data_IF_394707103974
#
_entry.id   IF_394707103974
#
_cell.length_a   1.000
_cell.length_b   1.000
_cell.length_c   1.000
_cell.angle_alpha   90.00
_cell.angle_beta   90.00
_cell.angle_gamma   90.00
#
_symmetry.space_group_name_H-M   'P 1'
#
loop_
_entity.id
_entity.type
_entity.pdbx_description
1 polymer ?
#
# COMPACT_ATOMS: atom_id res chain seq x y z
N UNK A 1 25.27 -16.07 14.89
CA UNK A 1 24.34 -16.62 14.17
C UNK A 1 23.08 -16.67 14.58
N UNK A 2 22.72 -16.85 15.48
CA UNK A 2 21.59 -16.60 16.78
C UNK A 2 20.88 -14.95 16.20
N UNK A 3 22.06 -14.09 15.82
CA UNK A 3 21.10 -12.96 15.65
C UNK A 3 21.35 -12.72 13.99
N UNK A 4 21.46 -13.43 13.56
CA UNK A 4 21.20 -13.10 12.00
C UNK A 4 19.92 -14.46 11.63
N UNK A 5 19.50 -15.23 12.76
CA UNK A 5 17.91 -16.01 11.98
C UNK A 5 16.94 -14.38 12.47
N UNK A 6 17.32 -14.15 13.84
CA UNK A 6 16.34 -12.90 13.93
C UNK A 6 16.29 -11.58 13.07
N UNK A 7 17.50 -11.39 12.25
CA UNK A 7 17.65 -10.15 11.10
C UNK A 7 16.67 -10.73 10.05
N UNK A 8 16.95 -11.66 9.63
CA UNK A 8 16.47 -12.40 8.63
C UNK A 8 14.69 -12.66 8.73
N UNK A 9 13.75 -12.80 10.21
CA UNK A 9 12.62 -13.03 10.10
C UNK A 9 12.14 -11.69 10.40
N UNK A 10 13.43 -10.54 10.66
CA UNK A 10 12.64 -9.28 10.68
C UNK A 10 12.47 -8.35 9.40
N UNK A 11 13.83 -8.57 8.93
CA UNK A 11 13.75 -8.37 7.34
C UNK A 11 12.87 -9.09 6.60
N UNK A 12 12.42 -10.22 6.46
CA UNK A 12 11.42 -11.10 6.01
C UNK A 12 9.90 -10.39 6.13
N UNK A 13 9.75 -9.95 7.43
CA UNK A 13 8.65 -10.06 7.83
C UNK A 13 8.23 -8.36 7.24
N UNK A 14 9.27 -7.64 7.18
CA UNK A 14 9.46 -5.83 6.86
C UNK A 14 9.54 -5.89 5.39
N UNK A 15 9.82 -6.59 4.93
CA UNK A 15 10.06 -7.17 3.29
C UNK A 15 8.26 -7.21 2.73
N UNK A 16 7.57 -8.36 3.47
CA UNK A 16 6.05 -8.70 3.09
C UNK A 16 5.26 -7.90 3.28
N UNK A 17 5.28 -6.77 3.99
CA UNK A 17 4.40 -5.86 4.33
C UNK A 17 5.10 -4.67 3.55
N UNK A 18 5.97 -4.12 2.96
CA UNK A 18 6.25 -3.29 2.14
C UNK A 18 6.40 -3.73 0.79
N UNK A 19 6.29 -4.77 0.28
CA UNK A 19 5.56 -5.65 -0.89
C UNK A 19 3.86 -5.67 -0.98
N UNK A 20 2.99 -5.67 0.30
CA UNK A 20 1.61 -5.09 -0.12
C UNK A 20 1.36 -4.06 -0.13
N UNK A 21 2.21 -3.21 0.75
CA UNK A 21 1.88 -1.74 0.22
C UNK A 21 2.14 -1.45 -1.10
N UNK A 22 2.97 -1.70 -1.54
CA UNK A 22 3.61 -1.47 -3.13
C UNK A 22 2.94 -1.49 -3.98
N UNK A 23 2.63 -3.29 -3.66
CA UNK A 23 1.99 -3.69 -5.00
C UNK A 23 0.41 -3.03 -4.73
N UNK A 24 -0.33 -2.58 -3.96
CA UNK A 24 -1.40 -2.29 -3.52
C UNK A 24 -1.95 -0.93 -4.15
N UNK A 25 -0.94 -0.06 -4.16
CA UNK A 25 -0.75 0.86 -5.33
C UNK A 25 -0.38 1.01 -6.79
N UNK A 26 0.69 -0.37 -6.83
CA UNK A 26 0.33 -1.15 -8.34
C UNK A 26 -1.09 -1.26 -8.77
N UNK A 27 -1.48 -2.21 -8.04
CA UNK A 27 -2.90 -2.46 -8.67
C UNK A 27 -3.74 -1.51 -9.12
N UNK A 28 -4.08 -0.55 -8.00
CA UNK A 28 -4.56 0.89 -8.06
C UNK A 28 -4.32 1.56 -10.06
N UNK A 29 -3.31 1.70 -9.90
CA UNK A 29 -2.72 2.90 -10.71
C UNK A 29 -3.01 1.61 -12.38
N UNK A 30 -2.25 0.74 -12.50
CA UNK A 30 -2.39 -0.48 -13.08
C UNK A 30 -3.55 -0.27 -14.26
N UNK A 31 -4.93 -0.72 -12.73
CA UNK A 31 -6.54 -0.51 -13.48
C UNK A 31 -6.60 0.87 -13.46
N UNK A 32 -5.94 1.98 -14.45
CA UNK A 32 -6.38 3.12 -14.54
C UNK A 32 -7.09 3.75 -13.50
N UNK A 33 -6.37 3.63 -12.25
CA UNK A 33 -7.22 4.27 -10.83
C UNK A 33 -8.41 4.02 -10.46
N UNK A 34 -8.63 2.32 -10.77
CA UNK A 34 -9.76 1.75 -10.12
C UNK A 34 -9.26 1.04 -9.29
N UNK A 35 -10.31 0.97 -7.99
CA UNK A 35 -10.39 0.05 -7.36
C UNK A 35 -11.89 -0.88 -7.00
N UNK A 36 -12.01 -1.87 -6.35
CA UNK A 36 -13.36 -2.31 -5.53
C UNK A 36 -14.07 -1.14 -4.95
N UNK A 37 -13.73 -0.18 -4.59
CA UNK A 37 -14.14 1.07 -4.36
C UNK A 37 -14.46 1.93 -5.12
N UNK A 38 -14.30 2.26 -6.44
CA UNK A 38 -14.55 2.74 -7.37
C UNK A 38 -16.66 2.98 -8.32
N UNK A 39 -16.71 4.47 -7.92
CA UNK A 39 -17.85 4.89 -8.39
C UNK A 39 -17.76 5.69 -9.83
N UNK A 40 -18.17 5.17 -11.08
CA UNK A 40 -18.02 6.08 -12.04
C UNK A 40 -19.60 7.06 -11.93
N UNK A 41 -19.48 8.05 -12.15
CA UNK A 41 -20.37 8.98 -12.20
C UNK A 41 -20.90 9.64 -13.57
N UNK A 42 -21.32 10.11 -14.50
CA UNK A 42 -21.92 10.38 -15.54
C UNK A 42 -22.61 11.78 -15.21
N UNK A 43 -21.48 12.73 -15.35
CA UNK A 43 -22.21 14.27 -15.33
C UNK A 43 -23.07 14.54 -16.38
N UNK A 44 -24.57 14.74 -16.45
CA UNK A 44 -25.20 15.14 -18.08
C UNK A 44 -24.64 16.77 -18.23
N UNK A 45 -24.68 17.41 -17.13
CA UNK A 45 -24.98 18.93 -16.95
C UNK A 45 -23.25 19.17 -16.23
N UNK A 46 -23.20 20.68 -16.33
CA UNK A 46 -21.65 21.25 -15.65
C UNK A 46 -22.31 21.20 -14.11
N UNK A 47 -21.44 20.68 -13.37
CA UNK A 47 -20.92 20.44 -11.94
C UNK A 47 -19.66 21.46 -11.55
N UNK A 48 -19.92 22.74 -11.24
CA UNK A 48 -19.15 23.43 -10.59
C UNK A 48 -18.00 23.04 -9.55
N UNK A 49 -16.84 23.58 -9.61
CA UNK A 49 -15.35 23.11 -8.64
C UNK A 49 -15.85 23.19 -7.08
N UNK A 50 -16.89 23.88 -6.73
CA UNK A 50 -17.41 24.36 -5.42
C UNK A 50 -18.07 23.16 -5.01
N UNK A 51 -18.97 22.89 -5.99
CA UNK A 51 -20.19 21.92 -5.47
C UNK A 51 -19.01 20.37 -5.63
N UNK A 52 -18.10 20.04 -6.62
CA UNK A 52 -17.48 18.98 -6.23
C UNK A 52 -16.73 19.04 -4.54
N UNK A 53 -16.37 20.01 -4.48
CA UNK A 53 -15.77 20.36 -2.99
C UNK A 53 -16.96 20.26 -1.74
N UNK A 54 -18.35 20.47 -1.87
CA UNK A 54 -19.06 20.19 -0.94
C UNK A 54 -19.84 18.94 -1.43
N UNK A 55 -19.67 18.33 -1.63
CA UNK A 55 -20.24 17.00 -2.60
C UNK A 55 -19.11 15.62 -1.72
N UNK A 56 -17.69 16.10 -2.17
CA UNK A 56 -16.71 15.19 -1.63
C UNK A 56 -16.05 15.75 -0.03
N UNK A 57 -16.31 16.75 0.33
CA UNK A 57 -16.56 17.03 1.88
C UNK A 57 -14.57 17.29 2.28
N UNK A 58 -14.40 16.34 3.20
CA UNK A 58 -12.75 16.76 3.67
C UNK A 58 -12.21 15.52 2.73
N UNK A 59 -12.55 15.05 1.73
CA UNK A 59 -11.84 14.42 0.57
C UNK A 59 -10.99 14.54 -0.08
N UNK A 60 -10.20 15.53 0.11
CA UNK A 60 -9.77 16.64 -0.67
C UNK A 60 -8.95 16.11 -1.51
N UNK A 61 -8.36 15.13 -1.91
CA UNK A 61 -7.48 14.52 -2.77
C UNK A 61 -8.26 13.94 -4.07
N UNK A 62 -7.96 15.20 -4.84
CA UNK A 62 -8.35 14.93 -6.55
C UNK A 62 -7.19 14.96 -7.18
N UNK A 63 -7.23 13.92 -8.51
CA UNK A 63 -6.35 13.97 -9.33
C UNK A 63 -7.33 13.79 -10.77
N UNK A 64 -7.04 14.74 -11.59
CA UNK A 64 -7.50 14.57 -13.31
C UNK A 64 -6.90 14.04 -13.88
N UNK A 65 -7.21 12.44 -14.60
CA UNK A 65 -6.50 11.56 -15.09
C UNK A 65 -7.00 11.68 -16.80
N UNK A 66 -6.32 12.53 -17.56
CA UNK A 66 -6.72 12.67 -19.05
C UNK A 66 -5.54 11.27 -19.73
N UNK A 67 -6.30 10.48 -19.78
CA UNK A 67 -6.07 9.39 -21.07
C UNK A 67 -6.16 9.85 -22.45
N UNK A 68 -4.64 10.07 -22.85
CA UNK A 68 -4.99 10.55 -24.22
C UNK A 68 -5.03 9.57 -25.48
N UNK A 69 -5.52 8.31 -25.18
CA UNK A 69 -5.62 7.02 -26.04
C UNK A 69 -7.16 7.03 -26.17
N UNK A 70 -7.78 7.55 -24.70
CA UNK A 70 -9.35 7.23 -25.02
C UNK A 70 -9.84 8.32 -25.32
N UNK A 71 -10.85 8.29 -26.32
CA UNK A 71 -11.88 9.27 -26.76
C UNK A 71 -13.04 9.68 -25.71
N UNK A 72 -12.50 9.52 -24.05
CA UNK A 72 -13.92 9.65 -23.31
C UNK A 72 -13.61 10.79 -22.72
N UNK A 73 -14.48 12.00 -22.91
CA UNK A 73 -13.83 13.09 -21.76
C UNK A 73 -13.47 13.02 -20.63
N UNK A 74 -13.03 14.08 -20.02
CA UNK A 74 -12.24 14.02 -18.90
C UNK A 74 -12.45 12.98 -17.91
N UNK A 75 -10.94 12.18 -16.96
CA UNK A 75 -11.44 11.16 -16.11
C UNK A 75 -10.84 11.64 -14.95
N UNK A 76 -11.48 12.62 -14.16
CA UNK A 76 -11.52 12.84 -12.56
C UNK A 76 -11.55 11.56 -11.90
N UNK A 77 -10.46 11.54 -11.68
CA UNK A 77 -10.27 10.80 -10.42
C UNK A 77 -10.19 11.16 -8.61
N UNK A 78 -11.37 10.94 -7.76
CA UNK A 78 -11.48 11.13 -6.64
C UNK A 78 -10.98 9.81 -6.12
N UNK A 79 -9.95 10.53 -4.60
CA UNK A 79 -9.63 9.97 -4.11
C UNK A 79 -9.56 10.05 -2.16
N UNK A 80 -9.88 9.67 -0.81
CA UNK A 80 -9.29 9.83 -0.20
C UNK A 80 -7.79 9.16 0.55
N UNK A 81 -7.09 9.16 -0.39
CA UNK A 81 -5.77 8.69 -0.20
C UNK A 81 -4.61 9.55 -0.83
N UNK A 82 -3.61 9.70 -0.05
CA UNK A 82 -2.79 10.36 -0.76
C UNK A 82 -1.66 9.44 -2.13
N UNK A 83 -1.56 10.28 -2.76
CA UNK A 83 -1.19 9.56 -4.56
C UNK A 83 0.47 9.64 -4.53
N UNK A 84 1.00 7.99 -4.62
CA UNK A 84 2.03 7.66 -4.88
C UNK A 84 1.73 6.94 -6.23
N UNK A 85 2.54 7.96 -7.05
CA UNK A 85 2.79 7.38 -8.48
C UNK A 85 4.12 6.88 -8.23
N UNK A 86 4.10 5.86 -9.20
CA UNK A 86 5.19 5.79 -9.65
C UNK A 86 6.21 6.44 -10.85
N UNK A 87 7.12 7.09 -10.02
CA UNK A 87 7.94 8.03 -11.13
C UNK A 87 9.38 7.79 -11.56
N UNK A 88 9.93 8.01 -12.85
CA UNK A 88 10.84 7.59 -13.33
C UNK A 88 11.90 9.05 -12.78
N UNK A 89 10.85 9.98 -12.86
CA UNK A 89 11.68 11.08 -12.12
C UNK A 89 11.02 12.38 -12.05
N UNK A 90 11.09 13.65 -11.55
CA UNK A 90 10.54 14.44 -10.87
C UNK A 90 9.54 13.70 -9.55
N UNK A 91 8.66 14.47 -9.21
CA UNK A 91 7.82 14.48 -7.58
C UNK A 91 5.97 14.47 -8.24
N UNK A 92 5.45 13.90 -7.36
CA UNK A 92 3.90 13.80 -7.45
C UNK A 92 3.40 15.13 -6.88
N UNK A 93 2.03 14.83 -7.19
CA UNK A 93 1.51 16.17 -7.31
C UNK A 93 1.37 16.52 -5.16
N UNK A 94 1.12 17.95 -5.17
CA UNK A 94 1.19 18.03 -3.68
C UNK A 94 -0.18 18.59 -3.46
N UNK A 95 -0.41 18.77 -1.96
CA UNK A 95 -2.16 19.63 -2.00
C UNK A 95 -2.21 20.58 -2.61
N UNK A 96 -1.27 21.54 -2.43
CA UNK A 96 -1.01 22.83 -3.13
C UNK A 96 -1.20 23.39 -4.63
N UNK A 97 -0.59 22.25 -5.47
CA UNK A 97 -0.35 22.09 -6.74
C UNK A 97 -2.12 22.13 -7.14
N UNK A 98 -3.16 21.61 -6.47
CA UNK A 98 -4.19 21.74 -6.88
C UNK A 98 -5.38 22.85 -6.18
N UNK A 99 -4.44 23.85 -5.85
CA UNK A 99 -5.15 24.87 -5.41
C UNK A 99 -4.65 26.21 -5.94
N UNK A 100 -3.43 26.13 -6.12
CA UNK A 100 -2.76 27.58 -6.49
C UNK A 100 -2.67 28.08 -7.73
N UNK A 101 -3.94 27.76 -8.92
CA UNK A 101 -3.53 28.72 -10.04
C UNK A 101 -3.27 27.80 -11.31
N UNK A 102 -1.81 27.03 -10.71
CA UNK A 102 -1.06 26.73 -11.83
C UNK A 102 -1.44 25.36 -12.48
N UNK A 103 -0.64 25.33 -13.78
CA UNK A 103 -1.02 23.83 -14.70
C UNK A 103 -0.49 23.05 -14.76
N UNK A 104 -0.63 22.01 -13.98
CA UNK A 104 0.78 21.10 -13.57
C UNK A 104 0.30 19.71 -13.85
N UNK A 105 1.23 19.19 -14.47
CA UNK A 105 0.73 17.46 -15.65
C UNK A 105 2.14 16.65 -14.91
N UNK A 106 1.57 15.21 -15.14
CA UNK A 106 2.84 14.39 -14.17
C UNK A 106 2.56 13.61 -15.91
N UNK A 107 3.47 13.15 -16.72
CA UNK A 107 3.48 12.26 -17.77
C UNK A 107 3.94 10.95 -18.06
N UNK A 108 3.46 10.35 -19.10
CA UNK A 108 4.32 8.84 -19.35
C UNK A 108 5.45 9.18 -20.17
N UNK A 109 6.36 8.02 -20.27
CA UNK A 109 7.60 8.08 -20.67
C UNK A 109 7.70 8.25 -22.02
N UNK A 110 6.97 8.02 -22.63
CA UNK A 110 6.72 7.98 -24.12
C UNK A 110 6.46 9.50 -24.70
N UNK A 111 5.32 9.77 -23.26
CA UNK A 111 5.06 11.32 -24.14
C UNK A 111 6.12 12.52 -23.81
N UNK A 112 7.23 11.88 -22.58
CA UNK A 112 8.34 12.61 -22.36
C UNK A 112 9.93 12.82 -23.25
N UNK A 113 9.38 11.91 -24.25
CA UNK A 113 10.54 11.96 -24.75
C UNK A 113 10.15 13.09 -26.06
N UNK A 114 8.86 13.56 -25.86
CA UNK A 114 8.55 14.68 -27.34
C UNK A 114 8.26 15.86 -26.44
N UNK A 115 7.94 15.96 -25.08
CA UNK A 115 7.89 16.70 -24.13
C UNK A 115 8.54 17.12 -23.10
N UNK A 116 9.67 18.01 -22.87
CA UNK A 116 10.72 17.88 -21.72
C UNK A 116 10.09 18.84 -20.63
N UNK A 117 9.76 19.93 -21.06
CA UNK A 117 9.66 20.92 -19.70
C UNK A 117 7.50 21.61 -19.68
N UNK A 118 6.94 21.49 -20.67
CA UNK A 118 5.76 21.15 -20.71
C UNK A 118 4.81 20.46 -21.94
N UNK A 119 3.74 20.12 -21.41
CA UNK A 119 2.96 19.54 -22.33
C UNK A 119 1.46 20.65 -22.55
N UNK A 120 1.23 20.34 -23.82
CA UNK A 120 0.12 21.04 -24.31
C UNK A 120 -1.04 20.21 -24.57
N UNK A 121 -2.00 20.15 -23.88
CA UNK A 121 -3.35 19.42 -23.76
C UNK A 121 -4.68 20.57 -24.11
N UNK A 122 -5.02 20.67 -25.06
CA UNK A 122 -5.89 21.43 -26.06
C UNK A 122 -5.42 22.83 -25.72
N UNK A 123 -5.89 23.66 -25.43
CA UNK A 123 -5.41 25.35 -25.25
C UNK A 123 -4.67 25.43 -24.53
N UNK A 124 -4.01 24.94 -23.13
CA UNK A 124 -3.75 24.95 -22.11
C UNK A 124 -1.84 24.40 -22.26
N UNK A 125 -1.03 24.94 -21.79
CA UNK A 125 0.14 24.58 -21.41
C UNK A 125 -0.02 23.94 -19.73
N UNK A 126 0.64 23.12 -19.88
CA UNK A 126 1.06 22.36 -18.23
C UNK A 126 2.66 22.21 -18.53
N UNK A 127 2.93 22.64 -17.23
CA UNK A 127 4.31 22.44 -16.69
C UNK A 127 4.34 20.70 -16.08
N UNK A 128 5.78 20.02 -16.58
CA UNK A 128 5.77 18.72 -16.06
C UNK A 128 6.73 18.76 -15.31
N UNK A 129 5.68 18.37 -14.04
CA UNK A 129 6.52 18.21 -12.73
C UNK A 129 6.77 16.65 -12.16
N UNK A 130 6.78 15.75 -13.06
CA UNK A 130 7.00 14.12 -12.79
C UNK A 130 6.97 13.21 -14.73
N UNK A 131 7.49 12.41 -14.26
CA UNK A 131 7.64 11.18 -15.65
C UNK A 131 7.22 10.22 -14.80
N UNK A 132 5.94 9.40 -15.16
CA UNK A 132 5.45 7.89 -14.72
C UNK A 132 6.52 6.65 -15.38
N UNK A 133 6.89 6.00 -14.31
CA UNK A 133 7.60 4.59 -14.65
C UNK A 133 6.77 3.65 -15.11
N UNK A 134 6.85 3.64 -16.83
CA UNK A 134 6.36 2.51 -17.61
C UNK A 134 6.58 1.04 -17.63
N UNK A 135 7.22 0.87 -16.56
CA UNK A 135 7.56 -0.52 -15.97
C UNK A 135 6.61 -1.12 -15.02
N UNK A 136 6.28 -0.37 -14.64
CA UNK A 136 5.32 -0.54 -13.79
C UNK A 136 3.77 -1.58 -14.96
N UNK A 137 3.43 -0.32 -15.51
CA UNK A 137 2.16 -0.36 -16.37
C UNK A 137 2.10 0.13 -17.47
N UNK A 138 2.23 -0.36 -19.16
CA UNK A 138 2.53 0.01 -19.99
C UNK A 138 1.06 1.36 -20.31
N UNK A 139 -0.05 0.85 -19.95
CA UNK A 139 -0.74 2.26 -20.21
C UNK A 139 -0.35 3.53 -19.48
N UNK A 140 0.14 3.51 -18.85
CA UNK A 140 1.21 4.54 -18.01
C UNK A 140 2.02 5.32 -19.11
N UNK A 141 2.37 4.53 -20.19
CA UNK A 141 3.69 5.40 -20.86
C UNK A 141 2.77 6.61 -21.57
N UNK A 142 1.62 6.38 -21.73
CA UNK A 142 1.05 7.33 -22.75
C UNK A 142 0.41 8.23 -22.39
N UNK A 143 -0.25 7.55 -21.06
CA UNK A 143 -0.79 8.49 -20.04
C UNK A 143 -0.58 10.16 -19.64
N UNK A 144 -1.71 11.23 -19.70
CA UNK A 144 -1.02 12.34 -18.84
C UNK A 144 -1.97 12.72 -17.56
N UNK A 145 -1.25 12.88 -16.70
CA UNK A 145 -2.57 13.48 -15.36
C UNK A 145 -2.00 14.79 -15.09
N UNK A 146 -3.08 15.63 -14.62
CA UNK A 146 -3.38 17.18 -15.18
C UNK A 146 -3.72 17.21 -13.36
N UNK A 147 -3.93 18.48 -12.76
CA UNK A 147 -4.53 18.98 -11.78
C UNK A 147 -5.80 19.68 -12.15
N UNK A 148 -6.70 19.73 -11.35
CA UNK A 148 -8.23 20.07 -11.72
C UNK A 148 -8.55 21.53 -11.95
N UNK A 149 -7.91 22.51 -11.04
CA UNK A 149 -7.55 23.92 -11.97
C UNK A 149 -7.64 24.38 -13.41
N UNK A 150 -6.94 23.25 -14.03
CA UNK A 150 -6.77 23.08 -15.22
C UNK A 150 -8.27 22.90 -16.28
N UNK A 151 -9.66 22.61 -15.80
CA UNK A 151 -10.33 22.41 -16.56
C UNK A 151 -10.82 23.71 -16.60
N UNK A 152 -11.55 24.33 -17.29
CA UNK A 152 -12.21 25.53 -17.65
C UNK A 152 -13.41 25.36 -17.43
N UNK A 153 -14.42 26.35 -16.35
CA UNK A 153 -15.53 26.61 -16.32
C UNK A 153 -16.92 26.05 -17.04
N UNK A 154 -15.98 25.20 -18.05
CA UNK A 154 -17.32 25.37 -19.35
C UNK A 154 -17.30 23.97 -19.77
N UNK A 155 -16.20 22.62 -19.29
CA UNK A 155 -16.25 21.46 -19.32
C UNK A 155 -16.01 20.43 -18.34
N UNK A 156 -17.63 20.27 -17.57
CA UNK A 156 -17.67 19.74 -16.60
C UNK A 156 -18.40 18.17 -17.41
N UNK A 157 -19.17 18.03 -18.46
CA UNK A 157 -19.79 16.88 -18.83
C UNK A 157 -18.41 15.87 -18.95
N UNK A 158 -18.74 14.96 -18.27
CA UNK A 158 -17.20 13.95 -18.17
C UNK A 158 -17.83 12.74 -17.29
N UNK A 159 -16.65 11.71 -17.58
CA UNK A 159 -16.84 10.75 -16.71
C UNK A 159 -15.98 10.56 -15.68
N UNK A 160 -16.75 10.73 -14.44
CA UNK A 160 -15.79 11.02 -13.19
C UNK A 160 -15.43 9.15 -12.86
N UNK A 161 -14.29 9.50 -12.08
CA UNK A 161 -14.74 8.05 -11.13
C UNK A 161 -14.38 8.28 -9.99
N UNK A 162 -15.12 8.48 -8.41
CA UNK A 162 -14.76 8.22 -7.33
C UNK A 162 -14.39 7.12 -6.59
N UNK A 163 -13.21 7.48 -5.99
CA UNK A 163 -12.86 5.87 -4.83
C UNK A 163 -13.29 6.36 -3.76
N UNK A 164 -13.66 5.80 -2.94
CA UNK A 164 -13.96 6.08 -1.42
C UNK A 164 -14.62 4.92 -0.48
N UNK A 165 -14.53 5.30 0.29
CA UNK A 165 -15.36 4.14 1.69
C UNK A 165 -16.67 4.18 1.31
N UNK A 166 -16.69 3.02 1.55
CA UNK A 166 -18.46 3.03 1.23
C UNK A 166 -20.31 3.98 1.88
N UNK A 167 -19.66 4.19 2.95
CA UNK A 167 -20.19 5.56 3.46
C UNK A 167 -20.62 6.37 2.50
N UNK A 168 -19.76 7.08 1.89
CA UNK A 168 -19.33 8.34 1.20
C UNK A 168 -19.83 8.05 -0.27
N UNK A 169 -19.81 6.35 -0.59
CA UNK A 169 -20.51 6.24 -1.89
C UNK A 169 -21.83 6.20 -1.67
N UNK A 170 -22.26 5.33 -0.77
CA UNK A 170 -23.59 5.29 -0.43
C UNK A 170 -24.23 6.66 -0.62
N UNK A 171 -23.49 7.45 0.03
CA UNK A 171 -24.24 8.95 0.17
C UNK A 171 -24.27 9.82 -1.23
N UNK A 172 -22.46 9.95 -1.93
CA UNK A 172 -22.80 10.29 -3.13
C UNK A 172 -23.88 9.92 -3.78
N UNK A 173 -24.07 8.27 -3.66
CA UNK A 173 -25.22 7.86 -4.94
C UNK A 173 -26.06 8.53 -4.48
N UNK A 174 -27.27 8.79 -3.31
CA UNK A 174 -28.40 9.61 -2.68
C UNK A 174 -28.23 11.07 -3.36
N UNK A 175 -27.15 11.63 -2.92
CA UNK A 175 -27.54 13.11 -2.92
C UNK A 175 -27.31 13.15 -4.58
N UNK A 176 -26.73 12.56 -5.67
CA UNK A 176 -26.78 12.60 -7.00
C UNK A 176 -27.53 12.74 -8.22
N UNK A 177 -28.83 11.66 -7.56
CA UNK A 177 -29.37 11.09 -8.16
C UNK A 177 -30.47 12.12 -9.34
N UNK A 178 -30.27 13.55 -9.46
CA UNK A 178 -30.92 14.39 -9.84
C UNK A 178 -30.43 15.16 -11.48
N UNK A 179 -28.66 14.90 -11.28
CA UNK A 179 -28.26 16.14 -12.08
C UNK A 179 -27.25 14.91 -12.55
N UNK A 180 -26.91 13.76 -11.94
CA UNK A 180 -25.66 13.08 -12.45
C UNK A 180 -26.15 11.76 -12.43
N UNK A 181 -25.67 10.97 -13.59
CA UNK A 181 -26.27 9.28 -13.53
C UNK A 181 -25.12 8.42 -13.07
N UNK A 182 -25.45 8.16 -11.35
CA UNK A 182 -24.26 7.32 -11.22
C UNK A 182 -24.73 5.82 -11.53
N UNK A 183 -23.46 5.26 -12.45
CA UNK A 183 -23.34 3.78 -12.91
C UNK A 183 -22.96 3.14 -11.70
N UNK A 184 -23.36 2.00 -10.98
CA UNK A 184 -23.37 1.20 -10.21
C UNK A 184 -22.21 0.52 -10.47
N UNK A 185 -20.99 -0.25 -9.89
CA UNK A 185 -20.46 -1.78 -10.09
C UNK A 185 -20.69 -2.69 -10.91
N UNK A 186 -21.90 -2.97 -11.12
CA UNK A 186 -22.55 -4.17 -11.94
C UNK A 186 -22.81 -3.93 -12.99
N UNK A 187 -22.74 -2.53 -13.32
CA UNK A 187 -23.69 -2.39 -15.01
C UNK A 187 -21.74 -1.80 -15.49
N UNK A 188 -20.62 -1.34 -14.66
CA UNK A 188 -19.28 -0.84 -15.18
C UNK A 188 -18.88 -2.30 -15.28
N UNK A 189 -18.82 -3.10 -16.57
CA UNK A 189 -17.82 -3.77 -17.21
C UNK A 189 -15.91 -3.58 -16.50
N UNK A 190 -15.98 -2.33 -16.30
CA UNK A 190 -14.47 -1.94 -15.90
C UNK A 190 -14.50 -1.96 -14.21
N UNK A 191 -14.96 -1.49 -13.96
CA UNK A 191 -15.39 -1.20 -12.47
C UNK A 191 -15.51 -3.05 -12.13
N UNK A 192 -16.28 -3.70 -12.60
CA UNK A 192 -16.72 -5.30 -11.84
C UNK A 192 -15.23 -6.02 -12.50
N UNK A 193 -14.60 -5.92 -13.72
CA UNK A 193 -13.37 -6.39 -13.53
C UNK A 193 -12.09 -5.45 -12.92
N UNK A 194 -12.18 -4.47 -12.57
CA UNK A 194 -10.88 -4.19 -11.04
C UNK A 194 -10.97 -4.99 -9.55
N UNK A 195 -12.53 -4.86 -9.41
CA UNK A 195 -12.81 -5.73 -8.34
C UNK A 195 -12.18 -7.08 -8.50
N UNK A 196 -13.09 -8.10 -9.61
CA UNK A 196 -12.08 -9.46 -9.69
C UNK A 196 -10.68 -9.48 -9.94
N UNK A 197 -10.22 -8.47 -10.51
CA UNK A 197 -8.57 -8.51 -10.35
C UNK A 197 -8.03 -8.04 -9.01
N UNK A 198 -8.50 -6.98 -8.33
CA UNK A 198 -8.08 -6.58 -7.09
C UNK A 198 -8.13 -8.11 -5.53
N UNK A 199 -9.40 -8.76 -5.93
CA UNK A 199 -9.44 -9.72 -4.99
C UNK A 199 -8.47 -11.12 -5.74
N UNK A 200 -8.51 -11.48 -6.51
CA UNK A 200 -7.22 -12.00 -7.23
C UNK A 200 -6.02 -11.92 -6.87
N UNK A 201 -5.37 -10.58 -6.68
CA UNK A 201 -4.44 -10.22 -6.48
C UNK A 201 -4.00 -9.87 -4.71
N UNK A 202 -5.36 -9.96 -4.25
CA UNK A 202 -5.22 -10.01 -2.23
C UNK A 202 -4.97 -11.60 -2.01
N UNK A 203 -5.75 -12.61 -2.67
CA UNK A 203 -5.35 -13.78 -2.55
C UNK A 203 -4.15 -14.39 -2.80
N UNK A 204 -2.98 -13.70 -4.06
CA UNK A 204 -2.03 -13.96 -4.48
C UNK A 204 -0.91 -13.09 -2.82
N UNK A 205 -1.61 -11.62 -2.31
CA UNK A 205 -0.48 -11.04 -1.38
C UNK A 205 -1.28 -11.96 0.05
N UNK A 206 -1.99 -12.50 0.23
CA UNK A 206 -2.28 -13.12 1.40
C UNK A 206 -1.39 -14.82 1.42
N UNK A 207 -1.37 -15.21 0.28
CA UNK A 207 -0.50 -16.49 0.36
C UNK A 207 0.99 -15.76 0.22
N UNK A 208 1.38 -14.81 -0.26
CA UNK A 208 2.88 -14.56 -0.06
C UNK A 208 3.07 -14.37 1.26
N UNK A 209 2.19 -13.64 1.99
CA UNK A 209 2.41 -13.44 3.56
C UNK A 209 2.14 -14.59 4.35
N UNK A 210 1.81 -15.55 4.03
CA UNK A 210 1.71 -16.69 4.73
C UNK A 210 2.56 -17.33 4.42
N UNK A 211 3.53 -17.34 3.18
CA UNK A 211 4.68 -18.26 2.98
C UNK A 211 5.86 -17.25 4.03
N UNK A 212 5.61 -15.92 3.64
CA UNK A 212 6.62 -15.16 4.94
C UNK A 212 6.50 -15.26 6.28
N UNK A 213 5.06 -15.93 6.67
CA UNK A 213 5.60 -16.24 8.13
C UNK A 213 5.92 -17.92 8.22
N UNK A 214 5.28 -18.55 7.40
CA UNK A 214 6.12 -19.71 7.36
C UNK A 214 7.53 -19.79 7.38
N UNK A 215 8.12 -18.92 6.98
CA UNK A 215 9.68 -18.98 6.65
C UNK A 215 10.28 -18.56 8.15
N UNK A 216 9.39 -17.52 8.53
CA UNK A 216 9.59 -16.55 10.15
C UNK A 216 9.82 -18.08 10.89
N UNK A 217 8.30 -19.17 10.79
CA UNK A 217 8.56 -20.25 11.75
C UNK A 217 9.64 -21.03 11.89
N UNK A 218 9.71 -21.35 10.45
CA UNK A 218 11.43 -22.16 10.10
C UNK A 218 12.41 -21.62 11.09
N UNK A 219 12.64 -20.13 10.83
CA UNK A 219 14.06 -19.47 11.66
C UNK A 219 13.44 -20.01 13.04
N UNK A 220 12.62 -19.62 13.63
CA UNK A 220 12.40 -19.92 15.13
C UNK A 220 12.20 -21.33 15.72
N UNK A 221 12.39 -22.62 14.58
CA UNK A 221 12.68 -24.12 14.69
C UNK A 221 13.97 -23.97 14.51
N UNK A 222 14.91 -23.55 13.77
CA UNK A 222 16.09 -23.37 13.53
C UNK A 222 16.83 -23.18 14.64
N UNK A 223 16.51 -21.55 15.65
CA UNK A 223 16.80 -21.06 16.39
C UNK A 223 16.46 -22.33 17.51
N UNK A 224 15.61 -23.00 17.46
CA UNK A 224 15.02 -24.05 18.89
C UNK A 224 16.33 -25.59 18.27
N UNK A 225 16.49 -25.82 17.44
CA UNK A 225 17.54 -26.80 16.62
C UNK A 225 19.04 -26.43 17.47
N UNK A 226 19.13 -25.40 17.09
CA UNK A 226 20.72 -24.88 17.33
C UNK A 226 21.40 -24.76 18.85
N UNK A 227 19.86 -24.62 19.81
CA UNK A 227 20.06 -23.68 21.43
C UNK A 227 19.87 -25.66 21.90
N UNK A 228 19.90 -26.89 21.38
CA UNK A 228 19.34 -27.90 21.62
C UNK A 228 20.26 -28.47 22.64
N UNK A 229 21.74 -28.49 22.28
CA UNK A 229 22.67 -28.69 22.52
C UNK A 229 23.11 -28.05 24.54
N UNK A 230 23.03 -26.49 24.17
CA UNK A 230 23.07 -25.80 25.35
C UNK A 230 22.21 -26.25 26.42
N UNK A 231 20.83 -26.65 26.25
CA UNK A 231 19.89 -26.57 27.07
C UNK A 231 19.96 -28.02 27.91
N UNK A 232 21.07 -28.81 26.73
CA UNK A 232 20.58 -30.18 27.83
C UNK A 232 21.89 -30.13 28.63
N UNK A 233 22.74 -29.70 28.19
CA UNK A 233 24.08 -29.24 29.42
C UNK A 233 23.63 -28.33 30.45
N UNK A 234 22.69 -27.26 30.29
CA UNK A 234 21.88 -26.95 31.30
C UNK A 234 21.07 -28.01 32.35
N UNK A 235 20.74 -28.39 31.48
CA UNK A 235 19.46 -29.75 32.37
C UNK A 235 20.40 -30.56 33.43
N UNK A 236 21.57 -31.03 32.67
CA UNK A 236 22.94 -31.95 33.31
C UNK A 236 23.48 -31.25 34.56
N UNK A 237 23.59 -30.34 34.92
CA UNK A 237 24.12 -29.54 35.86
C UNK A 237 22.86 -29.21 36.25
N UNK A 238 21.73 -29.49 36.52
CA UNK A 238 20.85 -28.93 37.50
C UNK A 238 20.48 -27.73 37.31
N UNK A 239 20.37 -27.31 36.26
CA UNK A 239 19.94 -25.75 36.35
C UNK A 239 18.07 -25.90 36.18
N UNK A 240 17.45 -25.28 37.18
CA UNK A 240 15.73 -25.71 36.53
C UNK A 240 15.49 -25.19 35.47
N UNK A 241 14.22 -25.90 34.99
CA UNK A 241 13.58 -25.66 33.83
C UNK A 241 13.16 -24.56 33.69
N UNK A 242 12.21 -23.81 34.50
CA UNK A 242 11.44 -22.43 34.61
C UNK A 242 12.80 -21.26 34.33
N UNK A 243 14.37 -21.56 35.09
CA UNK A 243 14.98 -20.56 35.15
C UNK A 243 15.89 -20.96 33.37
N UNK A 244 15.60 -21.77 33.26
CA UNK A 244 16.23 -21.72 31.61
C UNK A 244 15.00 -21.05 30.31
N UNK A 245 14.20 -21.74 30.58
CA UNK A 245 12.81 -21.12 29.91
C UNK A 245 12.75 -19.23 29.89
N UNK A 246 12.73 -18.99 31.35
CA UNK A 246 12.81 -17.40 31.44
C UNK A 246 14.14 -16.74 30.62
N UNK A 247 15.19 -17.24 30.58
CA UNK A 247 16.51 -16.75 30.23
C UNK A 247 16.08 -16.91 28.65
N UNK A 248 15.75 -17.92 28.26
CA UNK A 248 15.37 -18.43 26.71
C UNK A 248 14.71 -17.47 26.33
N UNK A 249 13.54 -17.16 26.81
CA UNK A 249 12.28 -15.79 26.09
C UNK A 249 12.59 -14.16 26.46
N UNK A 250 13.81 -14.38 27.19
CA UNK A 250 14.01 -12.99 27.64
C UNK A 250 14.87 -12.67 26.14
N UNK A 251 15.44 -13.89 26.01
CA UNK A 251 16.81 -13.67 24.87
C UNK A 251 15.92 -13.44 23.99
N UNK A 252 14.96 -13.81 23.20
CA UNK A 252 13.71 -13.90 21.90
C UNK A 252 12.85 -12.53 21.92
N UNK A 253 12.76 -12.29 23.11
CA UNK A 253 12.33 -11.09 23.40
C UNK A 253 13.32 -9.72 23.27
N UNK A 254 14.37 -9.80 23.36
CA UNK A 254 15.22 -8.78 23.67
C UNK A 254 15.77 -8.59 21.99
N UNK A 255 16.48 -9.64 21.86
CA UNK A 255 17.28 -9.42 20.24
C UNK A 255 15.77 -9.16 18.97
N UNK A 256 14.72 -9.85 19.30
CA UNK A 256 13.41 -9.54 17.75
C UNK A 256 13.37 -8.10 18.27
N UNK A 257 13.33 -7.66 19.76
CA UNK A 257 13.04 -6.24 19.56
C UNK A 257 13.94 -5.28 19.39
N UNK A 258 15.09 -5.26 19.27
CA UNK A 258 16.07 -4.69 19.32
C UNK A 258 16.15 -4.83 17.79
N UNK A 259 16.28 -5.21 17.10
CA UNK A 259 16.25 -5.94 15.43
C UNK A 259 14.97 -5.23 14.81
N UNK A 260 14.19 -5.76 15.32
CA UNK A 260 13.02 -4.92 14.66
C UNK A 260 13.10 -3.12 14.97
N UNK A 261 13.37 -2.50 16.08
CA UNK A 261 13.62 -1.22 15.68
C UNK A 261 14.61 -1.12 14.79
N UNK A 262 15.87 -1.64 14.82
CA UNK A 262 16.72 -1.12 13.77
C UNK A 262 16.40 -1.43 11.94
N UNK A 263 15.45 -2.52 11.36
CA UNK A 263 14.57 -2.37 10.47
C UNK A 263 13.66 -1.17 9.79
N UNK A 264 13.21 -0.90 11.35
CA UNK A 264 12.01 0.02 11.27
C UNK A 264 13.46 1.56 11.27
N UNK A 265 14.27 1.67 11.87
CA UNK A 265 15.33 2.60 11.79
C UNK A 265 15.89 2.52 10.56
N UNK A 266 16.35 2.02 9.61
CA UNK A 266 17.69 1.76 8.34
C UNK A 266 16.42 1.46 6.89
N UNK A 267 15.47 0.57 7.44
CA UNK A 267 14.35 0.45 5.88
C UNK A 267 13.70 1.50 6.22
N UNK A 268 12.79 1.76 7.08
CA UNK A 268 11.66 2.94 7.42
C UNK A 268 12.18 4.42 6.96
N UNK A 269 13.24 4.73 8.02
CA UNK A 269 13.83 6.48 7.69
C UNK A 269 13.98 7.05 6.35
N UNK A 270 14.65 5.83 5.67
CA UNK A 270 15.43 6.68 4.40
C UNK A 270 14.05 6.85 3.12
N UNK A 271 13.00 5.52 3.60
CA UNK A 271 11.78 5.37 2.43
C UNK A 271 11.04 6.37 2.59
N UNK A 272 10.79 7.40 3.91
CA UNK A 272 9.75 7.93 4.16
C UNK A 272 9.44 8.83 3.99
N UNK A 273 10.10 9.38 3.19
CA UNK A 273 10.38 10.66 1.72
C UNK A 273 9.35 9.96 1.07
N UNK A 274 9.41 9.05 0.65
CA UNK A 274 8.82 8.36 -0.39
C UNK A 274 7.07 7.57 0.19
N UNK A 275 6.82 7.67 1.15
CA UNK A 275 5.72 6.53 1.64
C UNK A 275 5.29 7.69 2.46
N UNK A 276 5.15 9.35 2.32
CA UNK A 276 3.83 9.84 3.27
C UNK A 276 2.34 9.80 3.26
N UNK A 277 1.63 10.26 4.38
CA UNK A 277 0.37 9.36 5.29
C UNK A 277 0.26 7.95 5.41
N UNK A 278 0.84 7.29 4.39
CA UNK A 278 1.22 5.51 4.66
C UNK A 278 1.86 5.70 5.49
N UNK A 279 2.90 6.35 6.41
CA UNK A 279 3.60 6.17 7.18
C UNK A 279 3.01 5.85 8.63
N UNK A 280 2.12 6.12 8.51
CA UNK A 280 1.51 6.03 10.31
C UNK A 280 0.87 4.77 9.93
N UNK A 281 -0.21 3.86 8.94
CA UNK A 281 -0.94 3.00 8.77
C UNK A 281 0.25 1.59 8.48
N UNK A 282 1.74 2.33 7.98
CA UNK A 282 2.52 0.56 7.85
C UNK A 282 3.29 0.80 8.47
N UNK A 283 3.43 2.32 9.69
CA UNK A 283 4.02 1.76 11.15
C UNK A 283 3.38 0.88 12.03
N UNK A 284 1.84 1.16 12.19
CA UNK A 284 0.76 0.50 12.89
C UNK A 284 0.76 -1.04 12.82
N UNK A 285 0.71 -0.77 11.21
CA UNK A 285 0.34 -2.45 10.78
C UNK A 285 2.22 -3.09 10.95
N UNK A 286 3.26 -2.65 10.94
CA UNK A 286 4.30 -3.24 10.98
C UNK A 286 4.31 -3.67 12.85
N UNK A 287 4.36 -2.57 13.25
CA UNK A 287 4.40 -2.98 14.80
C UNK A 287 3.61 -3.63 15.45
N UNK A 288 2.56 -3.77 15.02
CA UNK A 288 1.34 -4.80 15.31
C UNK A 288 1.74 -6.41 14.87
N UNK A 289 1.69 -6.35 13.66
CA UNK A 289 2.46 -7.61 13.34
C UNK A 289 3.84 -8.07 13.96
N UNK A 290 4.46 -7.69 14.31
CA UNK A 290 5.75 -7.77 14.84
C UNK A 290 5.46 -7.84 16.22
N UNK A 291 4.22 -7.43 17.23
CA UNK A 291 3.70 -7.68 18.20
C UNK A 291 3.19 -9.12 18.30
N UNK A 292 2.31 -9.51 17.71
CA UNK A 292 1.49 -10.62 17.04
C UNK A 292 2.49 -12.06 16.72
N UNK A 293 3.63 -11.91 15.83
CA UNK A 293 4.51 -13.16 15.67
C UNK A 293 5.53 -13.21 16.65
N UNK A 294 5.99 -12.55 17.71
CA UNK A 294 6.52 -11.88 19.19
C UNK A 294 5.48 -13.17 20.22
N UNK A 295 4.27 -12.61 20.00
CA UNK A 295 3.93 -13.13 20.89
C UNK A 295 3.11 -14.97 21.09
N UNK A 296 2.99 -14.83 19.46
CA UNK A 296 3.13 -16.87 18.96
C UNK A 296 4.13 -17.36 18.95
N UNK A 297 5.35 -16.55 18.58
CA UNK A 297 6.77 -17.16 18.75
C UNK A 297 6.92 -17.58 20.41
N UNK A 298 7.14 -16.54 20.67
CA UNK A 298 6.73 -17.23 22.69
C UNK A 298 5.81 -17.97 22.90
N UNK A 299 4.48 -18.30 22.38
CA UNK A 299 4.11 -19.48 22.92
C UNK A 299 4.42 -21.05 22.44
N UNK A 300 5.05 -20.96 20.98
CA UNK A 300 5.27 -22.14 20.14
C UNK A 300 6.38 -22.35 20.77
N UNK A 301 7.46 -21.59 21.60
CA UNK A 301 8.79 -21.83 21.78
C UNK A 301 8.48 -22.48 23.31
N UNK A 302 7.44 -22.10 24.05
CA UNK A 302 7.18 -22.30 25.38
C UNK A 302 6.46 -23.99 24.95
N UNK A 303 5.58 -24.42 24.31
CA UNK A 303 4.85 -25.55 24.00
C UNK A 303 6.08 -26.58 23.35
N UNK A 304 6.71 -26.00 22.52
CA UNK A 304 7.94 -27.01 22.24
C UNK A 304 8.98 -27.05 23.20
N UNK A 305 9.43 -26.20 23.86
CA UNK A 305 10.34 -26.36 24.95
C UNK A 305 9.90 -27.35 26.10
N UNK A 306 8.57 -26.84 26.84
CA UNK A 306 8.09 -28.11 27.66
C UNK A 306 8.07 -29.69 26.86
N UNK A 307 7.68 -29.72 25.66
CA UNK A 307 7.87 -31.68 25.25
C UNK A 307 9.28 -32.17 25.09
N UNK A 308 10.10 -30.70 24.92
CA UNK A 308 11.50 -31.45 24.05
C UNK A 308 12.43 -31.86 25.46
N UNK A 309 11.76 -30.75 26.87
CA UNK A 309 12.44 -30.90 28.14
C UNK A 309 12.04 -32.35 28.78
N UNK A 310 10.62 -32.72 28.53
CA UNK A 310 10.26 -33.58 28.62
C UNK A 310 10.63 -35.21 27.99
N UNK A 311 11.00 -34.98 26.87
CA UNK A 311 11.17 -36.27 26.11
C UNK A 311 12.60 -36.60 26.68
N UNK A 312 13.54 -35.70 27.01
CA UNK A 312 14.68 -35.70 28.02
C UNK A 312 15.03 -36.60 29.35
N UNK A 313 13.35 -36.28 29.46
CA UNK A 313 13.85 -37.53 30.79
C UNK A 313 12.88 -38.87 30.89
N UNK A 314 12.50 -39.05 29.35
CA UNK A 314 11.85 -40.52 29.11
C UNK A 314 12.57 -41.08 28.59
N UNK A 315 13.88 -40.45 27.59
CA UNK A 315 14.86 -41.33 26.98
C UNK A 315 16.24 -41.92 27.52
N UNK A 316 16.25 -41.38 29.32
CA UNK A 316 16.88 -42.54 30.63
C UNK A 316 16.30 -43.86 30.96
#
# INVERSE_FOLDING_TARGET
MINLIFLIATLTNAFSLFYIYNQSNLDFVSNNFSSKDTVRLIANHNIDSENWGELLGDQKNILVVKNLESNFYFKAIYTNYDWYLPLVEGRNFARDDFYDGENRAIIGEELAKTHTDTIRIEEKNYKIIGILDSRYAKNLSKMALININSLEENQTNGVYQVNSNKATMEKLKSELINDITAITYSDDTKAYNAQNLENNNQLLRYSFQALCLLAIGMCILFYLALTQSTRYLKKTIGISRNTVLLEEVKHLFFFWLFESILVLGVVYLPFKHSIFESVTDFTVSYITSQSFILGCSVALFSSLFFRNWRNIDENK
#
